data_IF_524739365683
#
_entry.id   IF_524739365683
#
_cell.length_a   1.000
_cell.length_b   1.000
_cell.length_c   1.000
_cell.angle_alpha   90.00
_cell.angle_beta   90.00
_cell.angle_gamma   90.00
#
_symmetry.space_group_name_H-M   'P 1'
#
loop_
_entity.id
_entity.type
_entity.pdbx_description
1 polymer ?
#
# COMPACT_ATOMS: atom_id res chain seq x y z
N UNK A 1 21.40 -8.51 1.42
CA UNK A 1 20.09 -9.04 0.48
C UNK A 1 19.69 -7.64 0.36
N UNK A 2 19.34 -7.08 -1.08
CA UNK A 2 18.55 -5.95 -1.19
C UNK A 2 17.07 -6.23 -0.50
N UNK A 3 16.95 -5.79 -0.07
CA UNK A 3 15.17 -5.75 0.38
C UNK A 3 14.95 -4.85 -0.13
N UNK A 4 13.55 -5.85 -0.81
CA UNK A 4 12.26 -5.44 -2.07
C UNK A 4 11.49 -4.17 -1.15
N UNK A 5 11.11 -3.36 -1.53
CA UNK A 5 9.70 -2.84 -1.57
C UNK A 5 8.50 -3.41 -1.65
N UNK A 6 7.87 -3.90 -0.94
CA UNK A 6 6.38 -4.34 -0.89
C UNK A 6 5.49 -3.26 -0.88
N UNK A 7 4.70 -3.26 -2.18
CA UNK A 7 3.54 -1.84 -1.95
C UNK A 7 2.07 -2.85 -2.26
N UNK A 8 1.13 -2.19 -2.29
CA UNK A 8 -0.33 -2.50 -2.32
C UNK A 8 -0.92 -1.22 -3.59
N UNK A 9 -0.19 -0.19 -4.18
CA UNK A 9 -0.60 0.82 -4.88
C UNK A 9 -1.50 0.34 -5.88
N UNK A 10 -1.21 -0.38 -6.71
CA UNK A 10 -2.23 -1.45 -7.62
C UNK A 10 -3.67 -1.91 -7.07
N UNK A 11 -3.85 -2.31 -6.11
CA UNK A 11 -5.09 -2.85 -5.01
C UNK A 11 -5.68 -1.83 -4.93
N UNK A 12 -5.12 -0.17 -4.01
CA UNK A 12 -5.61 0.67 -4.05
C UNK A 12 -6.68 1.52 -4.64
N UNK A 13 -5.43 1.52 -5.92
CA UNK A 13 -5.64 2.28 -7.41
C UNK A 13 -7.09 1.59 -8.31
N UNK A 14 -7.35 0.36 -7.91
CA UNK A 14 -8.37 -0.41 -8.47
C UNK A 14 -9.55 -0.16 -7.74
N UNK A 15 -9.57 -0.79 -6.57
CA UNK A 15 -10.21 -0.25 -5.33
C UNK A 15 -10.98 1.19 -5.43
N UNK A 16 -10.36 2.09 -6.05
CA UNK A 16 -11.05 3.46 -6.49
C UNK A 16 -11.41 3.29 -7.56
N UNK A 17 -11.39 2.75 -8.59
CA UNK A 17 -11.68 2.83 -9.90
C UNK A 17 -10.84 3.80 -10.37
N UNK A 18 -9.88 4.10 -10.25
CA UNK A 18 -8.70 5.13 -11.23
C UNK A 18 -7.69 4.28 -12.04
N UNK A 19 -7.74 4.81 -13.36
CA UNK A 19 -6.87 4.16 -14.02
C UNK A 19 -5.43 4.97 -13.93
N UNK A 20 -4.04 4.13 -13.97
CA UNK A 20 -2.62 5.05 -13.69
C UNK A 20 -2.16 6.65 -14.01
N UNK A 21 -3.23 6.86 -14.61
CA UNK A 21 -3.14 8.25 -15.50
C UNK A 21 -3.79 9.39 -14.84
N UNK A 22 -4.74 9.00 -14.47
CA UNK A 22 -5.78 9.69 -13.15
C UNK A 22 -4.77 9.73 -11.85
N UNK A 23 -4.83 8.73 -11.24
CA UNK A 23 -3.69 8.16 -9.97
C UNK A 23 -2.38 9.31 -10.23
N UNK A 24 -1.85 9.34 -11.39
CA UNK A 24 -0.32 9.92 -11.83
C UNK A 24 -0.66 11.75 -11.51
N UNK A 25 -2.09 12.13 -11.91
CA UNK A 25 -2.60 13.52 -12.27
C UNK A 25 -2.72 13.84 -10.56
N UNK A 26 -3.50 12.82 -9.81
CA UNK A 26 -3.67 13.38 -8.38
C UNK A 26 -2.32 13.59 -7.46
N UNK A 27 -1.22 12.46 -7.94
CA UNK A 27 0.00 12.79 -7.22
C UNK A 27 1.13 13.52 -8.02
N UNK A 28 0.91 14.32 -9.28
CA UNK A 28 1.45 14.91 -10.10
C UNK A 28 3.18 14.31 -10.30
N UNK A 29 2.66 13.61 -10.95
CA UNK A 29 3.57 12.48 -11.45
C UNK A 29 3.32 11.82 -13.17
N UNK A 30 4.06 11.25 -13.62
CA UNK A 30 4.50 10.40 -14.78
C UNK A 30 3.08 9.76 -14.93
N UNK A 31 2.64 9.34 -15.43
CA UNK A 31 1.44 7.90 -16.09
C UNK A 31 2.78 6.66 -15.81
N UNK A 32 3.21 6.86 -16.41
CA UNK A 32 4.86 5.75 -16.37
C UNK A 32 5.31 5.18 -14.67
N UNK A 33 5.46 6.44 -14.16
CA UNK A 33 6.08 6.33 -12.67
C UNK A 33 5.17 5.65 -11.68
N UNK A 34 3.89 5.70 -12.16
CA UNK A 34 2.82 4.70 -10.96
C UNK A 34 3.34 2.92 -11.78
N UNK A 35 3.17 3.07 -12.99
CA UNK A 35 3.48 1.66 -13.42
C UNK A 35 4.35 1.24 -12.87
N UNK A 36 5.85 1.90 -13.06
CA UNK A 36 7.48 1.74 -12.21
C UNK A 36 6.81 1.12 -10.47
N UNK A 37 5.83 1.97 -9.97
CA UNK A 37 5.88 1.85 -8.41
C UNK A 37 5.20 0.37 -8.35
N UNK A 38 4.43 0.08 -9.17
CA UNK A 38 3.10 -0.92 -9.19
C UNK A 38 4.33 -1.99 -9.00
N UNK A 39 4.69 -2.51 -10.03
CA UNK A 39 5.69 -3.48 -10.20
C UNK A 39 7.02 -3.71 -9.31
N UNK A 40 7.02 -2.59 -8.48
CA UNK A 40 8.37 -2.18 -7.39
C UNK A 40 9.81 -1.88 -8.23
N UNK A 41 9.78 -1.71 -9.16
CA UNK A 41 10.84 -1.42 -10.27
C UNK A 41 11.22 -0.08 -9.88
N UNK A 42 10.92 0.97 -9.26
CA UNK A 42 11.10 1.83 -8.44
C UNK A 42 10.85 2.01 -7.28
N UNK A 43 11.71 3.06 -6.34
CA UNK A 43 11.55 3.52 -4.77
C UNK A 43 10.93 5.13 -4.76
N UNK A 44 9.87 4.96 -4.43
CA UNK A 44 8.65 6.71 -4.33
C UNK A 44 10.28 7.24 -3.00
N UNK A 45 10.01 8.21 -3.28
CA UNK A 45 11.28 9.19 -2.41
C UNK A 45 9.58 9.26 -1.29
N UNK A 46 9.85 10.27 -0.31
CA UNK A 46 9.06 10.15 0.99
C UNK A 46 7.82 10.78 0.53
N UNK A 47 8.34 11.93 -0.05
CA UNK A 47 7.16 13.13 -0.40
C UNK A 47 6.24 12.16 -1.76
N UNK A 48 6.80 11.47 -2.43
CA UNK A 48 5.68 10.28 -3.36
C UNK A 48 4.38 9.65 -2.52
N UNK A 49 5.36 8.91 -1.68
CA UNK A 49 4.79 7.67 -0.75
C UNK A 49 3.77 8.70 0.09
N UNK A 50 3.70 9.64 0.87
CA UNK A 50 2.88 10.80 1.77
C UNK A 50 1.74 11.17 0.49
N UNK A 51 1.85 11.65 -1.14
CA UNK A 51 1.16 11.84 -1.64
C UNK A 51 -0.01 10.59 -2.01
N UNK A 52 0.68 9.56 -2.13
CA UNK A 52 -0.19 8.17 -2.32
C UNK A 52 -0.86 7.94 -1.22
N UNK A 53 -0.58 7.97 -0.08
CA UNK A 53 -1.08 7.90 0.97
C UNK A 53 -2.11 8.70 1.30
N UNK A 54 -2.18 9.90 1.07
CA UNK A 54 -3.45 11.09 0.84
C UNK A 54 -4.06 10.72 0.15
N UNK A 55 -3.82 10.70 -1.55
CA UNK A 55 -4.92 10.17 -2.52
C UNK A 55 -5.88 9.05 -1.79
N UNK A 56 -5.13 8.27 -1.03
CA UNK A 56 -5.84 6.91 -0.62
C UNK A 56 -6.83 6.78 0.31
N UNK A 57 -6.45 7.94 0.96
CA UNK A 57 -6.98 7.84 2.88
C UNK A 57 -7.24 6.70 3.50
N UNK A 58 -4.75 6.67 3.64
CA UNK A 58 -4.51 5.48 4.55
C UNK A 58 -3.45 5.90 4.46
N UNK A 59 -2.49 5.22 5.79
CA UNK A 59 -1.28 5.01 6.24
C UNK A 59 -0.01 4.99 4.83
N UNK A 60 1.12 5.61 4.95
CA UNK A 60 2.17 5.05 4.31
C UNK A 60 2.55 3.33 4.54
N UNK A 61 2.47 2.89 5.80
CA UNK A 61 2.71 1.63 6.23
C UNK A 61 1.29 0.59 5.30
N UNK A 62 0.46 1.36 5.52
CA UNK A 62 -0.65 0.06 4.86
C UNK A 62 -0.39 -0.16 3.16
N UNK A 63 0.21 1.17 2.45
CA UNK A 63 0.63 0.87 1.41
C UNK A 63 1.81 0.73 0.77
N UNK A 64 3.22 0.50 1.73
CA UNK A 64 4.09 0.39 1.43
C UNK A 64 5.02 -0.98 3.11
N UNK A 65 5.51 -1.52 2.70
CA UNK A 65 6.24 -2.44 3.71
C UNK A 65 7.71 -3.04 3.04
N UNK A 66 8.53 -3.01 4.33
CA UNK A 66 10.09 -3.45 4.23
C UNK A 66 9.72 -5.28 4.22
N UNK A 67 8.60 -5.64 4.34
CA UNK A 67 8.35 -7.30 4.25
C UNK A 67 7.06 -7.56 3.88
N UNK A 68 6.96 -8.74 3.40
CA UNK A 68 5.85 -9.37 2.49
C UNK A 68 4.55 -9.05 3.30
N UNK A 69 3.45 -8.25 2.92
CA UNK A 69 2.09 -8.08 3.22
C UNK A 69 1.73 -9.60 3.85
N UNK A 70 0.99 -9.88 5.49
CA UNK A 70 0.12 -11.03 5.72
C UNK A 70 -0.93 -11.10 4.83
N UNK A 71 -1.58 -12.69 4.96
CA UNK A 71 -2.02 -13.11 3.79
C UNK A 71 -3.18 -12.43 4.66
N UNK A 72 -4.66 -12.30 3.61
CA UNK A 72 -5.91 -12.20 4.13
C UNK A 72 -6.40 -13.03 5.44
N UNK A 73 -6.05 -14.82 5.61
CA UNK A 73 -6.23 -15.44 6.19
C UNK A 73 -5.20 -15.32 7.69
N UNK A 74 -4.27 -14.90 7.45
CA UNK A 74 -2.97 -14.57 8.76
C UNK A 74 -3.38 -13.47 9.42
N UNK A 75 -4.15 -12.47 9.19
CA UNK A 75 -4.62 -11.62 8.85
C UNK A 75 -5.63 -11.56 10.33
N UNK A 76 -7.02 -12.44 9.70
CA UNK A 76 -8.60 -12.98 10.44
C UNK A 76 -7.43 -13.78 11.41
N UNK A 77 -6.88 -14.72 11.43
CA UNK A 77 -6.13 -15.18 12.87
C UNK A 77 -5.58 -14.68 13.51
N UNK A 78 -4.87 -13.60 13.36
CA UNK A 78 -4.47 -12.69 14.28
C UNK A 78 -5.02 -11.53 14.82
N UNK A 79 -6.59 -11.09 14.09
CA UNK A 79 -7.70 -10.81 14.63
C UNK A 79 -8.25 -11.35 15.86
N UNK A 80 -8.82 -12.43 15.17
CA UNK A 80 -9.52 -13.54 16.19
C UNK A 80 -8.59 -13.92 17.65
N UNK A 81 -7.34 -13.89 17.55
CA UNK A 81 -6.48 -14.45 19.00
C UNK A 81 -6.78 -13.24 19.33
N UNK A 82 -6.26 -11.62 19.07
CA UNK A 82 -6.34 -10.58 19.93
C UNK A 82 -8.18 -10.01 20.33
N UNK A 83 -8.83 -10.53 19.99
CA UNK A 83 -10.05 -10.90 20.36
C UNK A 83 -10.62 -11.50 21.33
N UNK A 84 -9.91 -12.65 21.42
CA UNK A 84 -10.08 -13.61 22.34
C UNK A 84 -8.99 -13.49 23.90
N UNK A 85 -8.10 -12.04 23.34
CA UNK A 85 -7.31 -11.97 25.03
C UNK A 85 -7.65 -10.98 25.44
N UNK A 86 -8.62 -9.89 24.81
CA UNK A 86 -8.85 -8.77 25.39
C UNK A 86 -10.66 -9.59 26.16
N UNK A 87 -11.41 -10.41 26.20
CA UNK A 87 -12.68 -10.72 26.30
C UNK A 87 -12.41 -11.53 27.85
N UNK A 88 -11.27 -11.50 28.82
CA UNK A 88 -11.01 -12.15 29.69
C UNK A 88 -11.43 -10.90 31.19
N UNK A 89 -11.83 -9.95 30.81
CA UNK A 89 -12.10 -8.68 31.95
C UNK A 89 -13.44 -8.75 32.33
#
# INVERSE_FOLDING_TARGET
MARMLFNRINLFRQEKGLSRKELAELVAVNPQTIGYLERGDYRPTVELALKLAQAFGVSVETLFALEPFPSLAAQLDRKAAEENRNGTD
#
